data_IF_952652656889
#
_entry.id   IF_952652656889
#
_cell.length_a   1.000
_cell.length_b   1.000
_cell.length_c   1.000
_cell.angle_alpha   90.00
_cell.angle_beta   90.00
_cell.angle_gamma   90.00
#
_symmetry.space_group_name_H-M   'P 1'
#
loop_
_entity.id
_entity.type
_entity.pdbx_description
1 polymer ?
#
# COMPACT_ATOMS: atom_id res chain seq x y z
N UNK A 1 38.86 -14.74 -24.32
CA UNK A 1 38.57 -13.65 -23.98
C UNK A 1 37.34 -13.00 -24.12
N UNK A 2 36.99 -13.44 -25.24
CA UNK A 2 35.28 -12.73 -26.16
C UNK A 2 34.44 -13.52 -25.67
N UNK A 3 34.36 -14.32 -25.35
CA UNK A 3 33.34 -15.30 -24.69
C UNK A 3 33.13 -15.27 -23.24
N UNK A 4 34.02 -14.76 -22.38
CA UNK A 4 34.01 -14.51 -20.82
C UNK A 4 33.59 -13.36 -20.71
N UNK A 5 33.71 -12.45 -21.92
CA UNK A 5 33.33 -11.18 -21.65
C UNK A 5 31.59 -10.45 -21.85
N UNK A 6 31.25 -11.45 -22.91
CA UNK A 6 29.81 -11.81 -22.79
C UNK A 6 29.19 -12.25 -21.95
N UNK A 7 29.56 -13.85 -21.30
CA UNK A 7 28.71 -14.12 -20.48
C UNK A 7 28.48 -12.99 -19.20
N UNK A 8 29.79 -12.13 -18.31
CA UNK A 8 29.92 -11.43 -17.99
C UNK A 8 28.74 -10.27 -17.81
N UNK A 9 28.55 -9.68 -19.31
CA UNK A 9 27.65 -8.82 -19.38
C UNK A 9 26.70 -9.51 -19.37
N UNK A 10 25.98 -10.35 -19.88
CA UNK A 10 24.67 -11.04 -19.21
C UNK A 10 24.26 -11.45 -17.65
N UNK A 11 25.30 -11.84 -17.25
CA UNK A 11 25.12 -11.67 -15.75
C UNK A 11 25.05 -10.10 -15.46
N UNK A 12 25.48 -8.99 -15.51
CA UNK A 12 25.72 -7.98 -15.13
C UNK A 12 24.09 -7.59 -15.89
N UNK A 13 23.28 -7.67 -16.69
CA UNK A 13 21.78 -7.09 -16.97
C UNK A 13 21.07 -8.12 -16.21
N UNK A 14 21.52 -9.27 -16.42
CA UNK A 14 20.23 -10.45 -15.24
C UNK A 14 20.61 -9.35 -14.05
N UNK A 15 21.43 -9.00 -13.40
CA UNK A 15 21.64 -8.36 -11.66
C UNK A 15 20.66 -6.89 -12.33
N UNK A 16 20.92 -5.98 -13.01
CA UNK A 16 20.27 -5.13 -12.77
C UNK A 16 19.10 -5.22 -13.17
N UNK A 17 18.29 -6.05 -13.90
CA UNK A 17 16.59 -6.53 -14.12
C UNK A 17 16.49 -7.04 -12.79
N UNK A 18 16.80 -7.35 -12.08
CA UNK A 18 16.72 -8.14 -10.79
C UNK A 18 16.78 -7.16 -9.36
N UNK A 19 17.75 -6.03 -9.53
CA UNK A 19 17.42 -4.59 -8.80
C UNK A 19 16.19 -4.58 -9.14
N UNK A 20 15.91 -3.75 -10.35
CA UNK A 20 15.16 -3.20 -10.57
C UNK A 20 13.64 -4.06 -10.01
N UNK A 21 13.22 -5.58 -10.98
CA UNK A 21 11.96 -6.24 -9.86
C UNK A 21 12.05 -6.10 -8.55
N UNK A 22 13.26 -6.25 -7.58
CA UNK A 22 13.06 -6.59 -6.60
C UNK A 22 12.44 -4.95 -5.42
N UNK A 23 12.89 -4.13 -6.64
CA UNK A 23 12.46 -2.52 -6.04
C UNK A 23 10.85 -2.35 -6.49
N UNK A 24 10.81 -3.36 -7.65
CA UNK A 24 8.99 -2.96 -7.78
C UNK A 24 8.08 -3.30 -7.32
N UNK A 25 8.45 -4.21 -6.26
CA UNK A 25 7.47 -5.42 -5.56
C UNK A 25 6.47 -4.54 -4.42
N UNK A 26 5.42 -5.32 -4.53
CA UNK A 26 4.79 -4.42 -3.97
C UNK A 26 4.64 -5.07 -2.72
N UNK A 27 5.55 -6.18 -2.26
CA UNK A 27 5.38 -6.90 -0.92
C UNK A 27 5.42 -6.13 0.54
N UNK A 28 5.69 -4.32 0.03
CA UNK A 28 5.76 -3.87 1.70
C UNK A 28 4.92 -3.79 2.11
N UNK A 29 3.58 -3.71 0.85
CA UNK A 29 2.15 -3.33 1.06
C UNK A 29 1.83 -4.71 2.23
N UNK A 30 2.00 -5.76 1.34
CA UNK A 30 0.95 -7.02 1.92
C UNK A 30 0.83 -7.28 3.68
N UNK A 31 -0.11 -7.44 3.67
CA UNK A 31 -0.35 -7.73 5.45
C UNK A 31 -1.97 -6.99 5.85
N UNK A 32 -2.10 -6.39 7.15
CA UNK A 32 -3.14 -6.07 7.19
C UNK A 32 -2.70 -4.88 7.94
N UNK A 33 -3.55 -4.28 7.78
CA UNK A 33 -3.52 -2.31 7.76
C UNK A 33 -4.83 -2.09 8.84
N UNK A 34 -4.78 -1.26 10.24
CA UNK A 34 -6.09 -0.71 10.62
C UNK A 34 -6.21 0.71 10.61
N UNK A 35 -6.86 0.86 10.23
CA UNK A 35 -7.40 2.47 9.87
C UNK A 35 -7.15 3.26 11.94
N UNK A 36 -6.89 4.18 11.34
CA UNK A 36 -6.44 5.10 12.33
C UNK A 36 -7.77 6.32 11.95
N UNK A 37 -7.99 6.43 13.28
CA UNK A 37 -9.30 7.45 13.25
C UNK A 37 -8.84 8.74 13.97
N UNK A 38 -7.42 9.03 14.48
CA UNK A 38 -7.11 9.81 14.99
C UNK A 38 -7.17 11.82 13.72
N UNK A 39 -6.73 13.09 14.06
CA UNK A 39 -6.63 14.00 12.97
C UNK A 39 -5.38 13.86 12.48
N UNK A 40 -4.56 13.83 13.17
CA UNK A 40 -2.69 13.90 12.87
C UNK A 40 -2.38 12.87 13.15
N UNK A 41 -1.79 11.88 12.67
CA UNK A 41 -1.05 10.77 13.39
C UNK A 41 0.68 11.31 13.22
N UNK A 42 1.23 12.24 12.93
CA UNK A 42 2.61 12.97 13.39
C UNK A 42 2.29 13.07 14.28
N UNK A 43 1.51 13.87 15.11
CA UNK A 43 1.14 14.64 16.33
C UNK A 43 0.75 13.78 17.67
N UNK A 44 0.33 12.84 17.35
CA UNK A 44 -0.33 11.49 18.19
C UNK A 44 0.65 10.76 19.02
N UNK A 45 0.73 11.10 20.42
CA UNK A 45 1.40 9.86 21.19
C UNK A 45 0.83 8.98 21.53
N UNK A 46 -0.16 8.99 21.23
CA UNK A 46 -0.98 7.38 21.42
C UNK A 46 -1.62 6.60 20.20
N UNK A 47 -1.16 6.18 19.20
CA UNK A 47 -1.82 5.68 18.25
C UNK A 47 -2.30 4.62 17.74
N UNK A 48 -2.07 3.63 19.03
CA UNK A 48 -2.71 2.39 19.36
C UNK A 48 -4.03 2.63 19.66
N UNK A 49 -4.18 3.45 20.72
CA UNK A 49 -5.82 3.77 21.10
C UNK A 49 -6.68 4.82 20.31
N UNK A 50 -6.41 4.67 18.97
CA UNK A 50 -6.90 5.26 17.95
C UNK A 50 -7.53 4.96 16.91
N UNK A 51 -6.87 3.06 17.12
CA UNK A 51 -7.26 2.08 16.27
C UNK A 51 -8.29 1.60 16.32
N UNK A 52 -9.30 0.43 15.84
CA UNK A 52 -9.98 -0.63 15.78
C UNK A 52 -9.90 -1.76 15.30
N UNK A 53 -9.97 -3.11 15.86
CA UNK A 53 -9.40 -4.31 15.34
C UNK A 53 -10.38 -5.20 14.24
N UNK A 54 -11.44 -4.23 14.15
CA UNK A 54 -12.77 -4.21 12.89
C UNK A 54 -12.54 -3.26 12.10
N UNK A 55 -11.85 -2.22 12.27
CA UNK A 55 -11.69 -1.34 10.84
C UNK A 55 -10.13 -1.59 10.26
N UNK A 56 -9.85 -2.25 9.21
CA UNK A 56 -8.99 -2.01 9.02
C UNK A 56 -8.76 -2.87 7.07
N UNK A 57 -7.69 -2.96 6.36
CA UNK A 57 -7.56 -3.29 5.55
C UNK A 57 -6.59 -4.49 5.29
N UNK A 58 -7.19 -5.67 4.32
CA UNK A 58 -5.77 -6.48 4.07
C UNK A 58 -5.33 -6.85 2.81
N UNK A 59 -4.02 -6.51 2.74
CA UNK A 59 -3.34 -5.85 1.32
C UNK A 59 -3.03 -7.46 1.06
N UNK A 60 -3.11 -8.21 0.12
CA UNK A 60 -2.39 -9.69 -0.34
C UNK A 60 -1.90 -9.65 -1.81
N UNK A 61 -1.25 -10.78 -2.10
CA UNK A 61 -1.19 -10.63 -3.88
C UNK A 61 -2.43 -10.49 -5.02
N UNK A 62 -2.36 -9.53 -5.60
CA UNK A 62 -3.78 -9.55 -6.41
C UNK A 62 -5.30 -8.92 -5.67
N UNK A 63 -5.00 -8.77 -4.24
CA UNK A 63 -6.31 -8.48 -3.88
C UNK A 63 -6.11 -7.11 -1.93
N UNK A 64 -7.15 -6.57 -2.15
CA UNK A 64 -7.31 -5.34 -1.52
C UNK A 64 -8.25 -5.71 -0.82
N UNK A 65 -8.55 -5.93 0.86
CA UNK A 65 -10.28 -6.43 1.32
C UNK A 65 -9.67 -5.00 2.09
N UNK A 66 -11.32 -4.75 2.64
CA UNK A 66 -11.72 -3.58 3.37
C UNK A 66 -12.57 -4.32 4.24
N UNK A 67 -12.58 -4.38 5.81
CA UNK A 67 -13.32 -4.17 6.74
C UNK A 67 -13.46 -3.79 7.45
N UNK A 68 -15.19 -2.85 7.66
CA UNK A 68 -15.37 -1.44 8.83
C UNK A 68 -16.26 -2.36 9.72
N UNK A 69 -16.23 -1.94 10.74
CA UNK A 69 -17.18 -1.76 11.82
C UNK A 69 -18.69 -1.23 11.65
N UNK A 70 -18.88 -0.49 10.84
CA UNK A 70 -20.13 -0.25 9.90
C UNK A 70 -20.82 -0.95 8.91
N UNK A 71 -19.98 -1.93 8.42
CA UNK A 71 -20.13 -2.90 7.76
C UNK A 71 -20.02 -2.80 6.24
N UNK A 72 -19.52 -2.05 5.94
CA UNK A 72 -18.76 -1.60 4.69
C UNK A 72 -17.60 -2.67 4.06
N UNK A 73 -17.88 -3.34 3.96
CA UNK A 73 -16.97 -4.57 3.78
C UNK A 73 -16.86 -4.45 2.44
N UNK A 74 -15.25 -4.33 2.08
CA UNK A 74 -15.17 -4.56 0.34
C UNK A 74 -14.35 -5.51 -0.18
N UNK A 75 -14.15 -5.83 -1.12
CA UNK A 75 -13.05 -6.52 -2.54
C UNK A 75 -12.89 -5.88 -3.65
N UNK A 76 -11.72 -5.76 -3.50
CA UNK A 76 -11.11 -5.25 -4.48
C UNK A 76 -9.80 -6.27 -5.36
N UNK A 77 -9.66 -6.25 -6.74
CA UNK A 77 -8.55 -6.59 -7.68
C UNK A 77 -7.36 -5.59 -6.93
N UNK A 78 -6.59 -5.78 -6.74
CA UNK A 78 -5.16 -5.14 -6.37
C UNK A 78 -4.14 -5.19 -7.69
N UNK A 79 -4.04 -3.68 -8.42
CA UNK A 79 -2.77 -3.49 -9.01
C UNK A 79 -2.22 -2.54 -8.91
N UNK A 80 -0.45 -2.50 -8.11
CA UNK A 80 0.53 -1.65 -7.76
C UNK A 80 0.95 -1.28 -8.88
N UNK A 81 1.44 -0.01 -9.70
CA UNK A 81 1.98 0.52 -10.67
C UNK A 81 2.96 1.98 -9.69
N UNK A 82 4.08 2.39 -9.45
CA UNK A 82 4.88 3.05 -8.92
C UNK A 82 4.31 3.23 -7.64
N UNK A 83 4.26 4.90 -7.76
CA UNK A 83 3.23 5.25 -6.33
C UNK A 83 1.54 5.28 -6.22
N UNK A 84 1.18 4.28 -7.18
CA UNK A 84 -0.04 4.35 -7.52
C UNK A 84 -0.80 2.80 -7.14
N UNK A 85 -1.56 2.24 -5.77
CA UNK A 85 -2.82 1.29 -5.90
C UNK A 85 -4.08 1.61 -6.83
N UNK A 86 -3.96 0.53 -7.69
CA UNK A 86 -5.69 0.63 -8.57
C UNK A 86 -6.11 -0.65 -7.40
N UNK A 87 -7.51 -0.38 -6.88
CA UNK A 87 -8.52 -1.53 -5.90
C UNK A 87 -9.49 -1.53 -6.80
N UNK A 88 -10.17 -2.58 -7.35
CA UNK A 88 -11.75 -2.24 -7.96
C UNK A 88 -11.36 -1.01 -9.14
N UNK A 89 -12.41 -0.25 -9.11
CA UNK A 89 -12.69 1.04 -10.04
C UNK A 89 -12.04 2.33 -9.66
N UNK A 90 -11.14 1.86 -7.82
CA UNK A 90 -10.58 3.60 -7.21
C UNK A 90 -9.30 3.24 -7.30
N UNK A 91 -8.21 4.36 -7.82
CA UNK A 91 -7.16 5.05 -7.95
C UNK A 91 -6.30 5.87 -6.79
N UNK A 92 -5.93 4.69 -6.27
CA UNK A 92 -5.41 5.42 -4.34
C UNK A 92 -3.87 5.87 -5.10
N UNK A 93 -3.48 7.01 -4.51
CA UNK A 93 -1.92 7.45 -4.41
C UNK A 93 -1.20 6.77 -3.15
N UNK A 94 -0.26 6.52 -3.19
CA UNK A 94 -0.17 6.02 -1.91
C UNK A 94 1.34 6.76 -1.21
N UNK A 95 1.64 6.76 0.32
CA UNK A 95 3.07 6.50 0.57
C UNK A 95 2.86 5.50 1.62
N UNK A 96 3.88 4.92 2.18
CA UNK A 96 4.78 4.03 3.28
C UNK A 96 5.47 4.98 4.05
N UNK A 97 5.15 5.28 5.62
CA UNK A 97 6.10 5.99 5.93
C UNK A 97 6.16 5.55 7.85
N UNK A 98 7.50 5.73 8.15
CA UNK A 98 7.45 5.29 9.92
C UNK A 98 7.44 6.45 10.79
N UNK A 99 6.46 6.42 11.80
CA UNK A 99 6.04 7.07 12.73
C UNK A 99 6.50 6.83 13.81
N UNK A 100 7.41 6.82 14.39
CA UNK A 100 8.04 6.31 16.08
C UNK A 100 8.47 4.71 15.65
N UNK A 101 7.61 4.06 16.07
CA UNK A 101 7.35 2.21 16.16
C UNK A 101 6.68 1.67 15.37
N UNK A 102 5.86 2.90 14.56
CA UNK A 102 4.54 2.07 13.86
C UNK A 102 4.86 2.75 12.35
N UNK A 103 4.50 1.61 11.11
CA UNK A 103 4.57 1.46 9.85
C UNK A 103 3.09 1.87 9.53
N UNK A 104 3.15 3.00 9.21
CA UNK A 104 1.99 3.97 8.21
C UNK A 104 2.13 3.80 6.67
N UNK A 105 0.81 3.73 6.52
CA UNK A 105 0.38 3.60 5.03
C UNK A 105 -0.97 4.38 4.81
N UNK A 106 -0.07 6.06 4.26
CA UNK A 106 -1.31 6.65 3.94
C UNK A 106 -1.95 6.40 2.34
N UNK A 107 -3.45 6.41 2.30
CA UNK A 107 -3.55 6.05 0.77
C UNK A 107 -4.76 7.73 0.51
N UNK A 108 -4.67 8.10 -0.95
CA UNK A 108 -5.21 9.08 -1.09
C UNK A 108 -6.01 8.99 -2.30
N UNK A 109 -7.65 8.98 -2.35
CA UNK A 109 -8.07 8.98 -3.49
C UNK A 109 -7.41 9.84 -4.54
N UNK A 110 -6.79 9.53 -5.84
CA UNK A 110 -7.38 10.28 -7.06
C UNK A 110 -7.80 10.33 -8.42
N UNK A 111 -8.40 9.63 -8.30
CA UNK A 111 -9.21 9.19 -8.92
C UNK A 111 -10.18 7.77 -9.21
N UNK A 112 -10.62 7.29 -10.33
CA UNK A 112 -11.68 6.10 -10.61
C UNK A 112 -11.22 5.70 -12.04
N UNK A 113 -11.26 4.53 -12.62
CA UNK A 113 -11.05 3.78 -14.12
C UNK A 113 -11.90 2.31 -13.81
N UNK A 114 -12.78 2.66 -14.26
CA UNK A 114 -14.20 1.33 -14.37
C UNK A 114 -13.90 0.46 -15.61
N UNK A 115 -13.07 0.67 -16.38
CA UNK A 115 -12.68 0.16 -17.36
C UNK A 115 -13.22 0.80 -19.33
N UNK A 116 -14.46 1.79 -18.49
CA UNK A 116 -15.07 2.23 -19.52
C UNK A 116 -15.17 4.09 -19.34
N UNK A 117 -15.06 4.17 -18.24
CA UNK A 117 -15.03 5.80 -17.57
C UNK A 117 -13.58 6.28 -16.58
N UNK A 118 -13.01 7.30 -17.05
CA UNK A 118 -11.81 7.45 -16.19
C UNK A 118 -12.31 8.95 -15.77
N UNK A 119 -12.41 9.04 -14.26
CA UNK A 119 -12.20 10.71 -14.11
C UNK A 119 -11.04 10.42 -12.35
N UNK A 120 -10.44 11.78 -12.61
CA UNK A 120 -9.59 12.25 -11.39
C UNK A 120 -10.24 12.87 -10.27
N UNK A 121 -10.12 12.90 -9.10
CA UNK A 121 -10.63 13.21 -8.06
C UNK A 121 -10.15 14.36 -7.13
N UNK A 122 -10.29 15.15 -7.44
CA UNK A 122 -9.61 16.57 -6.92
C UNK A 122 -9.64 16.72 -5.48
N UNK A 123 -8.96 16.73 -4.58
CA UNK A 123 -8.72 16.68 -2.90
C UNK A 123 -9.95 15.42 -2.57
N UNK A 124 -9.68 14.46 -3.29
CA UNK A 124 -9.99 13.01 -2.83
C UNK A 124 -9.72 13.06 -1.31
N UNK A 125 -10.61 11.43 -0.80
CA UNK A 125 -10.45 10.90 0.38
C UNK A 125 -8.94 10.91 1.26
N UNK A 126 -8.96 10.86 2.13
CA UNK A 126 -7.46 10.17 2.32
C UNK A 126 -7.88 9.41 3.80
N UNK A 127 -7.03 8.14 3.71
CA UNK A 127 -6.87 7.34 4.67
C UNK A 127 -5.55 7.32 5.28
N UNK A 128 -5.59 6.65 6.74
CA UNK A 128 -4.23 6.77 7.42
C UNK A 128 -4.50 5.16 7.98
N UNK A 129 -3.43 4.31 8.00
CA UNK A 129 -3.44 3.25 8.35
C UNK A 129 -2.08 2.59 8.98
N UNK A 130 -2.22 2.00 9.86
CA UNK A 130 -0.85 1.36 10.77
C UNK A 130 -1.01 -0.21 10.90
N UNK A 131 0.53 -0.52 10.36
CA UNK A 131 1.01 -2.20 10.19
C UNK A 131 0.55 -3.01 11.10
N UNK A 132 -0.07 -3.92 11.19
CA UNK A 132 -0.47 -5.14 12.34
C UNK A 132 0.19 -5.54 13.33
N UNK A 133 1.82 -5.69 12.72
CA UNK A 133 2.93 -6.05 13.20
C UNK A 133 3.45 -5.12 14.65
N UNK A 134 2.62 -3.60 14.44
CA UNK A 134 3.20 -2.77 15.35
C UNK A 134 1.49 -2.03 16.13
N UNK A 135 0.86 -2.69 16.18
CA UNK A 135 -0.20 -2.28 16.89
C UNK A 135 -0.23 -3.52 18.34
N UNK A 136 -0.07 -3.01 19.28
CA UNK A 136 -1.07 -3.90 20.60
C UNK A 136 -2.39 -3.11 21.01
N UNK A 137 -3.52 -4.02 21.09
CA UNK A 137 -5.04 -3.82 21.68
C UNK A 137 -5.08 -4.42 22.88
N UNK A 138 -4.09 -4.55 23.55
CA UNK A 138 -4.08 -5.23 25.19
C UNK A 138 -4.89 -3.91 26.26
#
# INVERSE_FOLDING_TARGET
MKKIKKISIIALICCLLFIVISFISPRNLYGKWYLYKGSDINADSYIDKKLNQKDYIEISEGSMKEFRSDGKDGVGDLKVRGSKIYSGDTIFKYKVNEIGEHKVLELEVIGYDNGHEKWSAENGEKYTYVFDKNVNFE
#
